data_IF_708590767723
#
_entry.id   IF_708590767723
#
_cell.length_a   1.000
_cell.length_b   1.000
_cell.length_c   1.000
_cell.angle_alpha   90.00
_cell.angle_beta   90.00
_cell.angle_gamma   90.00
#
_symmetry.space_group_name_H-M   'P 1'
#
loop_
_entity.id
_entity.type
_entity.pdbx_description
1 polymer ?
#
# COMPACT_ATOMS: atom_id res chain seq x y z
N UNK A 1 51.09 44.06 -9.48
CA UNK A 1 50.68 42.49 -10.03
C UNK A 1 50.42 42.17 -8.44
N UNK A 2 48.78 41.77 -8.24
CA UNK A 2 48.46 40.85 -8.85
C UNK A 2 46.60 40.55 -8.24
N UNK A 3 45.89 40.96 -9.57
CA UNK A 3 44.60 40.35 -9.07
C UNK A 3 44.13 39.46 -8.44
N UNK A 4 43.12 39.54 -7.58
CA UNK A 4 42.83 38.21 -7.20
C UNK A 4 41.14 37.68 -7.63
N UNK A 5 41.19 36.99 -8.60
CA UNK A 5 40.57 36.26 -8.82
C UNK A 5 39.16 35.28 -8.24
N UNK A 6 38.15 35.87 -7.70
CA UNK A 6 37.08 35.25 -6.87
C UNK A 6 36.62 34.40 -7.82
N UNK A 7 36.79 33.22 -7.31
CA UNK A 7 36.33 31.51 -8.56
C UNK A 7 35.23 31.61 -8.19
N UNK A 8 33.93 31.58 -9.03
CA UNK A 8 32.44 31.11 -8.78
C UNK A 8 31.89 29.84 -9.00
N UNK A 9 31.99 29.25 -8.03
CA UNK A 9 31.99 27.80 -8.02
C UNK A 9 30.48 27.55 -7.40
N UNK A 10 29.59 28.55 -7.25
CA UNK A 10 28.05 28.77 -6.85
C UNK A 10 26.98 27.95 -7.48
N UNK A 11 26.78 28.02 -9.42
CA UNK A 11 25.99 27.69 -9.51
C UNK A 11 25.24 26.51 -9.82
N UNK A 12 26.62 25.48 -10.05
CA UNK A 12 26.29 24.22 -10.08
C UNK A 12 26.18 23.06 -9.29
N UNK A 13 26.49 24.01 -8.04
CA UNK A 13 25.99 23.32 -6.49
C UNK A 13 25.14 23.03 -5.85
N UNK A 14 24.34 24.26 -6.18
CA UNK A 14 23.07 25.16 -6.14
C UNK A 14 21.84 24.24 -6.87
N UNK A 15 22.40 23.81 -8.33
CA UNK A 15 20.90 23.24 -8.92
C UNK A 15 21.35 21.11 -8.89
N UNK A 16 22.26 20.72 -8.45
CA UNK A 16 22.79 19.58 -8.18
C UNK A 16 21.69 19.41 -6.77
N UNK A 17 21.80 20.33 -5.66
CA UNK A 17 21.07 20.35 -4.53
C UNK A 17 19.64 20.58 -4.64
N UNK A 18 18.72 21.03 -5.62
CA UNK A 18 17.93 21.25 -5.92
C UNK A 18 16.96 20.18 -6.50
N UNK A 19 18.13 19.49 -7.98
CA UNK A 19 17.62 18.25 -8.59
C UNK A 19 17.25 17.16 -7.46
N UNK A 20 18.78 17.06 -6.42
CA UNK A 20 18.10 16.14 -4.77
C UNK A 20 17.13 15.59 -4.56
N UNK A 21 17.00 17.56 -4.00
CA UNK A 21 15.43 18.09 -2.97
C UNK A 21 14.16 16.98 -3.65
N UNK A 22 14.15 17.39 -5.35
CA UNK A 22 13.30 17.22 -5.69
C UNK A 22 13.26 15.94 -6.20
N UNK A 23 14.08 15.18 -6.25
CA UNK A 23 14.00 13.37 -6.34
C UNK A 23 13.61 12.89 -4.80
N UNK A 24 13.91 13.30 -3.88
CA UNK A 24 14.19 13.30 -1.95
C UNK A 24 12.30 12.99 -2.06
N UNK A 25 11.75 14.35 -2.46
CA UNK A 25 10.27 14.58 -2.18
C UNK A 25 8.83 13.93 -3.22
N UNK A 26 9.64 13.33 -4.50
CA UNK A 26 8.69 12.95 -5.19
C UNK A 26 8.91 11.29 -4.87
N UNK A 27 9.51 10.82 -4.06
CA UNK A 27 9.63 9.15 -3.39
C UNK A 27 8.09 9.09 -1.83
N UNK A 28 8.28 10.30 -1.53
CA UNK A 28 7.28 10.33 -0.51
C UNK A 28 6.04 10.03 -0.34
N UNK A 29 5.76 10.38 -1.49
CA UNK A 29 4.24 10.92 -1.52
C UNK A 29 2.95 10.05 -2.31
N UNK A 30 3.28 8.54 -1.45
CA UNK A 30 1.87 7.57 -1.88
C UNK A 30 1.57 6.20 -1.01
N UNK A 31 2.77 5.55 -0.55
CA UNK A 31 2.60 4.44 -0.05
C UNK A 31 2.40 4.35 1.61
N UNK A 32 2.94 5.47 2.36
CA UNK A 32 2.85 5.50 3.80
C UNK A 32 1.64 6.24 4.02
N UNK A 33 0.56 7.13 3.30
CA UNK A 33 -0.19 7.55 3.31
C UNK A 33 -1.70 6.33 3.07
N UNK A 34 -1.48 5.52 2.25
CA UNK A 34 -2.57 4.20 2.43
C UNK A 34 -2.39 3.47 3.08
N UNK A 35 -0.97 3.47 3.88
CA UNK A 35 -1.10 2.43 5.17
C UNK A 35 -1.61 3.24 6.40
N UNK A 36 -1.44 3.89 6.36
CA UNK A 36 -1.84 4.85 7.72
C UNK A 36 -3.38 4.64 7.86
N UNK A 37 -4.43 5.36 6.41
CA UNK A 37 -5.44 5.44 6.57
C UNK A 37 -5.83 3.87 7.06
N UNK A 38 -5.46 2.84 5.93
CA UNK A 38 -5.83 1.67 6.02
C UNK A 38 -5.92 1.24 7.82
N UNK A 39 -4.94 1.44 8.33
CA UNK A 39 -4.58 1.02 9.72
C UNK A 39 -5.80 1.99 10.88
N UNK A 40 -5.66 3.10 10.50
CA UNK A 40 -6.45 4.12 11.26
C UNK A 40 -8.43 3.42 11.19
N UNK A 41 -8.41 3.05 9.92
CA UNK A 41 -9.74 2.21 9.70
C UNK A 41 -10.20 0.77 10.44
N UNK A 42 -9.12 0.33 10.40
CA UNK A 42 -9.18 -1.00 11.14
C UNK A 42 -9.03 -0.99 12.27
N UNK A 43 -8.53 0.23 13.11
CA UNK A 43 -8.50 0.33 14.44
C UNK A 43 -7.32 -0.17 14.93
N UNK A 44 -5.79 0.02 14.07
CA UNK A 44 -4.41 -0.17 14.38
C UNK A 44 -3.91 -1.31 12.99
N UNK A 45 -4.88 -2.04 12.25
CA UNK A 45 -4.26 -3.06 11.85
C UNK A 45 -3.17 -3.09 10.95
N UNK A 46 -2.06 -3.89 10.90
CA UNK A 46 -0.88 -3.86 10.08
C UNK A 46 -1.19 -4.66 8.79
N UNK A 47 -0.71 -4.02 7.83
CA UNK A 47 -0.94 -4.66 6.35
C UNK A 47 0.22 -5.68 6.55
N UNK A 48 1.66 -6.03 7.01
CA UNK A 48 2.33 -6.67 6.96
C UNK A 48 1.84 -8.26 7.77
N UNK A 49 1.11 -8.00 8.95
CA UNK A 49 0.58 -8.76 9.48
C UNK A 49 -0.69 -9.51 9.14
N UNK A 50 -1.29 -8.70 7.86
CA UNK A 50 -2.75 -9.28 7.39
C UNK A 50 -1.47 -9.86 6.30
N UNK A 51 -0.99 -9.63 5.49
CA UNK A 51 -0.29 -10.61 4.26
C UNK A 51 -0.16 -11.79 4.93
N UNK A 52 0.92 -11.86 6.22
CA UNK A 52 1.21 -13.22 6.76
C UNK A 52 0.25 -14.19 7.67
N UNK A 53 -1.08 -13.48 8.08
CA UNK A 53 -2.46 -13.78 8.19
C UNK A 53 -3.16 -15.24 6.70
N UNK A 54 -2.63 -14.09 5.79
CA UNK A 54 -3.52 -14.91 4.84
C UNK A 54 -2.69 -16.21 3.93
N UNK A 55 -1.64 -15.91 3.93
CA UNK A 55 -0.80 -17.55 4.29
C UNK A 55 -1.59 -18.68 5.10
N UNK A 56 -1.35 -18.01 6.65
CA UNK A 56 -1.63 -18.97 8.21
C UNK A 56 -3.10 -19.47 7.38
N UNK A 57 -3.95 -18.36 7.01
CA UNK A 57 -5.41 -19.35 7.42
C UNK A 57 -5.83 -19.39 5.53
N UNK A 58 -5.03 -19.91 4.25
CA UNK A 58 -4.85 -20.69 3.72
C UNK A 58 -5.82 -19.45 2.40
N UNK A 59 -5.80 -18.39 2.90
CA UNK A 59 -6.50 -17.70 1.62
C UNK A 59 -6.35 -17.91 -0.03
N UNK A 60 -4.96 -18.81 -0.02
CA UNK A 60 -4.47 -18.75 -1.01
C UNK A 60 -4.36 -19.88 -1.86
N UNK A 61 -5.39 -20.99 -1.06
CA UNK A 61 -5.31 -21.97 -1.74
C UNK A 61 -7.60 -21.68 -3.16
N UNK A 62 -7.81 -20.97 -2.15
CA UNK A 62 -9.08 -20.14 -2.83
C UNK A 62 -9.34 -18.80 -3.84
N UNK A 63 -7.73 -18.04 -3.61
CA UNK A 63 -8.05 -16.59 -3.99
C UNK A 63 -7.00 -16.56 -4.95
N UNK A 64 -7.07 -15.78 -6.06
CA UNK A 64 -5.82 -15.06 -6.41
C UNK A 64 -5.32 -13.67 -5.46
N UNK A 65 -4.22 -13.48 -5.12
CA UNK A 65 -4.07 -12.40 -3.83
C UNK A 65 -2.95 -11.94 -4.80
N UNK A 66 -2.42 -10.71 -5.24
CA UNK A 66 -1.29 -9.89 -5.60
C UNK A 66 -0.29 -9.37 -4.32
N UNK A 67 0.97 -10.52 -4.61
CA UNK A 67 1.76 -9.99 -3.26
C UNK A 67 1.64 -11.14 -2.48
N UNK A 68 0.26 -11.91 -2.45
CA UNK A 68 1.23 -12.91 -1.59
C UNK A 68 1.45 -14.48 -2.15
N UNK A 69 2.35 -15.05 -1.67
CA UNK A 69 2.94 -16.10 -2.35
C UNK A 69 2.12 -17.45 -2.60
N UNK A 70 2.23 -18.04 -3.31
CA UNK A 70 1.15 -19.25 -4.77
C UNK A 70 -0.34 -18.92 -3.99
N UNK A 71 -0.81 -17.62 -4.22
CA UNK A 71 -2.25 -16.87 -4.01
C UNK A 71 -2.65 -16.55 -5.35
N UNK A 72 -2.59 -17.95 -6.65
CA UNK A 72 -3.20 -17.76 -8.12
C UNK A 72 -4.51 -18.77 -7.61
N UNK A 73 -4.97 -19.22 -7.32
CA UNK A 73 -6.28 -20.39 -7.26
C UNK A 73 -7.27 -18.99 -7.66
N UNK A 74 -8.30 -20.07 -8.17
CA UNK A 74 -9.82 -19.47 -8.72
C UNK A 74 -11.17 -20.26 -8.04
N UNK A 75 -10.90 -20.59 -7.13
CA UNK A 75 -11.94 -21.08 -6.53
C UNK A 75 -13.09 -20.13 -5.99
N UNK A 76 -12.63 -18.87 -5.16
CA UNK A 76 -13.41 -18.33 -5.21
C UNK A 76 -12.41 -16.61 -6.07
N UNK A 77 -13.27 -15.66 -6.19
CA UNK A 77 -13.12 -14.33 -7.13
C UNK A 77 -12.08 -14.05 -6.50
N UNK A 78 -10.76 -13.55 -7.30
CA UNK A 78 -9.90 -12.74 -6.89
C UNK A 78 -9.97 -11.88 -6.26
N UNK A 79 -9.18 -11.14 -5.26
CA UNK A 79 -9.01 -10.61 -4.07
C UNK A 79 -8.46 -8.76 -4.90
N UNK A 80 -8.42 -8.92 -5.70
CA UNK A 80 -7.11 -7.82 -6.71
C UNK A 80 -8.28 -7.12 -6.36
N UNK A 81 -7.79 -5.24 -5.70
CA UNK A 81 -8.62 -4.35 -5.61
C UNK A 81 -9.69 -4.48 -4.79
N UNK A 82 -9.53 -5.74 -3.72
CA UNK A 82 -11.06 -5.74 -2.92
C UNK A 82 -11.35 -4.63 -2.21
N UNK A 83 -10.17 -3.58 -1.48
CA UNK A 83 -10.67 -2.12 -0.96
C UNK A 83 -11.27 -1.20 -2.22
N UNK A 84 -11.39 -0.99 -3.28
CA UNK A 84 -12.65 -0.22 -3.84
C UNK A 84 -13.00 -0.99 -4.54
N UNK A 85 -13.96 -2.06 -4.16
CA UNK A 85 -15.19 -2.33 -4.69
C UNK A 85 -16.10 -1.75 -3.34
N UNK A 86 -17.71 -1.76 -4.02
CA UNK A 86 -18.91 -1.17 -3.88
C UNK A 86 -19.06 -2.17 -2.72
N UNK A 87 -19.60 -3.20 -2.81
CA UNK A 87 -19.94 -4.53 -2.18
C UNK A 87 -18.62 -5.78 -1.87
N UNK A 88 -19.03 -6.33 -0.84
CA UNK A 88 -18.19 -7.69 -0.26
C UNK A 88 -19.42 -8.75 -0.59
N UNK A 89 -18.59 -9.70 -1.61
CA UNK A 89 -19.60 -10.75 -1.74
C UNK A 89 -21.07 -10.24 -2.31
N UNK A 90 -21.10 -9.18 -2.74
CA UNK A 90 -22.84 -8.63 -3.42
C UNK A 90 -23.54 -8.54 -2.44
N UNK A 91 -23.32 -8.57 -1.12
CA UNK A 91 -24.46 -8.15 -0.19
C UNK A 91 -24.36 -7.03 1.23
N UNK A 92 -22.85 -6.75 0.89
CA UNK A 92 -22.27 -6.29 2.44
C UNK A 92 -22.01 -4.79 1.85
N UNK A 93 -22.51 -3.83 2.03
CA UNK A 93 -21.53 -2.70 1.97
C UNK A 93 -20.09 -2.69 2.42
N UNK A 94 -18.99 -2.50 1.71
CA UNK A 94 -17.47 -2.66 1.59
C UNK A 94 -16.70 -1.36 2.98
N UNK A 95 -16.81 -2.40 4.26
CA UNK A 95 -16.39 -1.57 5.29
C UNK A 95 -15.02 -2.28 5.80
N UNK A 96 -14.40 -1.60 6.60
CA UNK A 96 -13.61 -2.89 7.80
C UNK A 96 -14.50 -3.79 8.35
N UNK A 97 -15.66 -3.28 9.12
CA UNK A 97 -16.50 -4.09 9.97
C UNK A 97 -17.45 -4.95 9.31
N UNK A 98 -17.51 -4.82 7.96
CA UNK A 98 -18.04 -5.99 7.17
C UNK A 98 -17.29 -6.57 6.70
N UNK A 99 -15.92 -6.36 6.22
CA UNK A 99 -14.65 -7.21 5.68
C UNK A 99 -14.69 -8.20 7.21
N UNK A 100 -14.03 -7.53 8.05
CA UNK A 100 -14.06 -8.57 9.58
C UNK A 100 -15.30 -9.64 9.87
N UNK A 101 -15.95 -9.23 9.57
CA UNK A 101 -17.49 -9.56 9.50
C UNK A 101 -17.72 -11.03 8.91
N UNK A 102 -17.66 -10.72 7.57
CA UNK A 102 -17.24 -11.82 6.29
C UNK A 102 -16.19 -12.84 5.88
N UNK A 103 -14.88 -12.20 6.62
CA UNK A 103 -13.74 -12.88 6.96
C UNK A 103 -14.04 -14.05 7.65
N UNK A 104 -14.62 -13.93 9.05
CA UNK A 104 -14.99 -14.64 9.99
C UNK A 104 -16.32 -15.79 9.85
N UNK A 105 -17.06 -14.80 9.03
CA UNK A 105 -18.64 -15.93 8.79
C UNK A 105 -18.73 -15.13 7.15
N UNK A 106 -18.35 -16.15 6.33
CA UNK A 106 -18.59 -15.98 4.61
C UNK A 106 -19.97 -16.56 4.26
N UNK A 107 -20.31 -17.18 5.15
CA UNK A 107 -21.98 -18.07 4.67
C UNK A 107 -22.84 -17.78 5.39
N UNK A 108 -22.57 -16.81 6.92
CA UNK A 108 -23.74 -16.02 7.74
C UNK A 108 -23.95 -14.37 7.50
N UNK A 109 -23.74 -14.34 5.99
CA UNK A 109 -23.96 -12.79 5.81
C UNK A 109 -24.71 -12.81 3.96
#
# INVERSE_FOLDING_TARGET
>A
MKGMRERSTTPKLFAACALASLLVVASACGGGEAERAASEMTGGGSPARGRAAMSRYGCSTCHTIPGVEGADALVGPPLDRVASRTYIAGVLTNSPDNMMRWIRDPHGV
#
